data_IF_308131707409
#
_entry.id   IF_308131707409
#
_cell.length_a   1.000
_cell.length_b   1.000
_cell.length_c   1.000
_cell.angle_alpha   90.00
_cell.angle_beta   90.00
_cell.angle_gamma   90.00
#
_symmetry.space_group_name_H-M   'P 1'
#
loop_
_entity.id
_entity.type
_entity.pdbx_description
1 polymer ?
#
# COMPACT_ATOMS: atom_id res chain seq x y z
N UNK A 1 54.30 -41.10 -39.28
CA UNK A 1 54.20 -39.10 -39.12
C UNK A 1 53.07 -39.09 -39.14
N UNK A 2 51.96 -38.80 -37.80
CA UNK A 2 50.73 -38.42 -37.66
C UNK A 2 51.15 -37.02 -37.27
N UNK A 3 50.19 -35.84 -37.75
CA UNK A 3 50.69 -34.74 -37.80
C UNK A 3 49.48 -34.68 -36.91
N UNK A 4 48.92 -33.73 -35.28
CA UNK A 4 47.79 -33.50 -34.84
C UNK A 4 47.77 -32.04 -34.59
N UNK A 5 46.77 -31.48 -35.51
CA UNK A 5 46.13 -30.06 -35.18
C UNK A 5 45.68 -29.90 -34.01
N UNK A 6 46.37 -28.34 -33.28
CA UNK A 6 45.54 -28.36 -32.32
C UNK A 6 44.56 -26.73 -32.65
N UNK A 7 43.42 -26.97 -32.59
CA UNK A 7 42.53 -26.11 -32.57
C UNK A 7 42.37 -25.21 -31.13
N UNK A 8 43.04 -24.22 -31.82
CA UNK A 8 42.56 -22.60 -30.63
C UNK A 8 40.80 -22.55 -31.22
N UNK A 9 40.46 -22.44 -29.93
CA UNK A 9 39.18 -22.16 -29.23
C UNK A 9 39.29 -20.71 -28.56
N UNK A 10 38.99 -19.96 -29.60
CA UNK A 10 38.45 -18.46 -29.28
C UNK A 10 37.26 -18.49 -27.80
N UNK A 11 37.63 -18.20 -26.64
CA UNK A 11 36.71 -17.46 -25.56
C UNK A 11 35.87 -16.46 -25.71
N UNK A 12 34.54 -16.85 -26.27
CA UNK A 12 33.80 -15.20 -26.25
C UNK A 12 33.49 -15.15 -24.82
N UNK A 13 33.73 -13.75 -24.47
CA UNK A 13 33.40 -13.63 -23.30
C UNK A 13 32.28 -12.89 -22.99
N UNK A 14 31.01 -13.57 -22.83
CA UNK A 14 29.79 -13.12 -22.16
C UNK A 14 29.56 -11.69 -21.39
N UNK A 15 29.87 -10.89 -21.46
CA UNK A 15 29.96 -9.22 -20.39
C UNK A 15 27.96 -9.80 -20.12
N UNK A 16 28.18 -10.03 -18.90
CA UNK A 16 27.08 -10.02 -18.18
C UNK A 16 26.85 -8.53 -17.42
N UNK A 17 25.75 -7.91 -18.02
CA UNK A 17 25.67 -6.31 -17.83
C UNK A 17 24.93 -7.05 -16.47
N UNK A 18 25.56 -6.83 -14.71
CA UNK A 18 24.72 -6.81 -14.07
C UNK A 18 24.08 -5.31 -13.67
N UNK A 19 22.68 -5.19 -13.85
CA UNK A 19 22.11 -4.25 -14.38
C UNK A 19 21.72 -3.87 -12.70
N UNK A 20 22.51 -2.69 -12.13
CA UNK A 20 22.24 -2.49 -10.22
C UNK A 20 20.92 -1.63 -10.66
N UNK A 21 19.53 -2.82 -9.87
CA UNK A 21 18.76 -1.80 -9.48
C UNK A 21 18.86 -0.48 -8.79
N UNK A 22 18.70 0.51 -9.25
CA UNK A 22 18.45 1.61 -8.08
C UNK A 22 17.94 1.43 -6.97
N UNK A 23 18.48 1.65 -6.04
CA UNK A 23 17.76 1.63 -4.49
C UNK A 23 16.77 2.70 -4.70
N UNK A 24 15.56 1.62 -4.39
CA UNK A 24 14.36 2.79 -3.85
C UNK A 24 14.93 3.80 -2.81
N UNK A 25 13.76 4.97 -2.82
CA UNK A 25 14.05 5.44 -1.58
C UNK A 25 12.78 5.60 -1.35
N UNK A 26 12.33 6.00 0.35
CA UNK A 26 10.97 6.30 0.46
C UNK A 26 10.81 7.69 0.37
N UNK A 27 9.35 7.82 -0.27
CA UNK A 27 8.85 8.96 -0.52
C UNK A 27 8.17 9.92 0.69
N UNK A 28 7.56 9.10 1.10
CA UNK A 28 6.85 9.55 2.43
C UNK A 28 6.70 8.19 3.64
N UNK A 29 7.12 8.92 5.17
CA UNK A 29 6.81 8.06 6.29
C UNK A 29 6.28 8.58 7.19
N UNK A 30 5.15 7.94 7.90
CA UNK A 30 4.78 8.40 9.26
C UNK A 30 4.11 7.55 10.73
N UNK A 31 4.68 7.32 11.16
CA UNK A 31 4.79 6.36 12.41
C UNK A 31 3.19 6.36 13.68
N UNK A 32 2.71 7.51 13.05
CA UNK A 32 2.03 8.70 13.96
C UNK A 32 2.27 9.01 15.37
N UNK A 33 3.49 8.57 15.96
CA UNK A 33 4.35 8.95 17.15
C UNK A 33 3.99 10.82 17.70
N UNK A 34 3.55 11.05 16.61
CA UNK A 34 3.93 12.74 16.75
C UNK A 34 2.19 13.08 17.29
N UNK A 35 2.36 14.39 18.04
CA UNK A 35 1.58 14.97 18.87
C UNK A 35 0.43 15.29 17.94
N UNK A 36 0.14 15.31 16.59
CA UNK A 36 -0.58 15.78 15.94
C UNK A 36 -0.18 15.30 14.45
N UNK A 37 -0.69 14.85 13.25
CA UNK A 37 -1.10 14.91 11.97
C UNK A 37 -0.10 15.91 11.14
N UNK A 38 0.75 15.65 10.53
CA UNK A 38 1.08 16.84 9.34
C UNK A 38 0.19 17.01 8.29
N UNK A 39 0.15 18.34 7.95
CA UNK A 39 -0.95 19.04 6.46
C UNK A 39 -1.44 18.21 5.63
N UNK A 40 0.19 16.86 5.07
CA UNK A 40 -0.24 16.43 4.09
C UNK A 40 -1.25 15.44 4.09
N UNK A 41 -1.68 14.79 5.43
CA UNK A 41 -3.19 14.69 5.64
C UNK A 41 -4.24 15.13 5.35
N UNK A 42 -4.82 14.24 4.33
CA UNK A 42 -6.27 14.75 4.11
C UNK A 42 -7.53 13.83 4.79
N UNK A 43 -8.05 14.00 5.80
CA UNK A 43 -8.98 13.73 6.20
C UNK A 43 -10.32 13.86 5.76
N UNK A 44 -11.08 14.82 5.58
CA UNK A 44 -12.03 15.42 5.21
C UNK A 44 -12.13 15.85 4.30
N UNK A 45 -12.76 14.87 2.95
CA UNK A 45 -13.25 14.80 1.51
C UNK A 45 -14.25 14.96 1.13
N UNK A 46 -14.97 15.26 0.37
CA UNK A 46 -16.60 15.29 -0.44
C UNK A 46 -16.48 13.63 0.12
N UNK A 47 -18.16 12.78 -0.23
CA UNK A 47 -18.29 11.58 -0.18
C UNK A 47 -19.96 11.74 -1.07
N UNK A 48 -20.08 10.08 -2.10
CA UNK A 48 -21.03 10.17 -2.79
C UNK A 48 -22.03 8.72 -2.68
N UNK A 49 -21.13 8.04 -0.98
CA UNK A 49 -21.95 6.87 -0.33
C UNK A 49 -23.15 7.22 0.24
N UNK A 50 -24.41 6.01 0.49
CA UNK A 50 -25.12 6.22 0.89
C UNK A 50 -25.46 5.97 2.77
N UNK A 51 -23.71 6.24 3.05
CA UNK A 51 -23.68 5.78 4.35
C UNK A 51 -24.26 6.59 5.39
N UNK A 52 -24.08 6.45 6.35
CA UNK A 52 -23.94 6.83 7.94
C UNK A 52 -23.47 8.26 8.45
N UNK A 53 -22.85 8.69 7.44
CA UNK A 53 -21.97 9.97 7.51
C UNK A 53 -20.48 9.93 7.38
N UNK A 54 -19.39 10.85 6.92
CA UNK A 54 -17.91 10.98 6.60
C UNK A 54 -17.71 9.66 7.21
N UNK A 55 -16.33 9.01 6.91
CA UNK A 55 -15.31 8.21 7.17
C UNK A 55 -14.96 9.66 8.60
N UNK A 56 -14.63 8.98 9.74
CA UNK A 56 -13.89 9.78 11.05
C UNK A 56 -13.31 9.31 11.19
N UNK A 57 -11.86 10.05 11.46
CA UNK A 57 -10.15 9.67 11.37
C UNK A 57 -9.93 10.13 12.88
N UNK A 58 -8.92 9.21 13.72
CA UNK A 58 -9.14 9.55 14.85
C UNK A 58 -7.35 9.57 14.55
N UNK A 59 -6.50 10.10 14.76
CA UNK A 59 -4.93 9.99 16.04
C UNK A 59 -4.88 10.33 17.25
N UNK A 60 -4.39 8.86 17.17
CA UNK A 60 -4.30 8.59 19.37
C UNK A 60 -3.63 7.71 19.40
N UNK A 61 -2.57 7.74 20.48
CA UNK A 61 -2.20 6.27 21.08
C UNK A 61 -1.08 5.88 19.95
N UNK A 62 -0.74 6.68 19.38
CA UNK A 62 0.60 6.25 18.19
C UNK A 62 0.05 5.19 16.91
N UNK A 63 -1.59 5.87 16.63
CA UNK A 63 -2.14 5.30 15.24
C UNK A 63 -2.72 6.36 14.64
N UNK A 64 -3.48 6.16 13.62
CA UNK A 64 -4.59 6.48 12.88
C UNK A 64 -5.82 5.57 12.77
N UNK A 65 -6.82 5.90 13.55
CA UNK A 65 -8.06 4.71 13.07
C UNK A 65 -9.56 5.45 12.44
N UNK A 66 -9.77 4.51 11.75
CA UNK A 66 -11.48 4.98 10.53
C UNK A 66 -12.36 4.02 12.04
N UNK A 67 -13.46 5.52 12.55
CA UNK A 67 -13.67 4.65 13.83
C UNK A 67 -15.25 4.91 13.13
N UNK A 68 -15.88 5.57 11.99
CA UNK A 68 -17.33 5.11 11.68
C UNK A 68 -17.16 3.91 10.93
N UNK A 69 -18.24 2.71 11.43
CA UNK A 69 -17.98 1.62 10.93
C UNK A 69 -18.74 1.35 9.32
N UNK A 70 -20.10 2.49 9.37
CA UNK A 70 -20.31 2.81 7.42
C UNK A 70 -20.66 4.20 7.02
N UNK A 71 -19.64 4.50 6.73
CA UNK A 71 -19.20 5.69 6.16
C UNK A 71 -19.46 6.06 4.86
N UNK A 72 -20.41 5.12 4.32
CA UNK A 72 -20.48 5.35 2.94
C UNK A 72 -18.64 5.17 1.27
N UNK A 73 -18.83 5.29 0.24
CA UNK A 73 -17.88 5.31 -0.85
C UNK A 73 -17.64 6.58 -1.08
N UNK A 74 -16.54 6.97 -1.16
CA UNK A 74 -14.92 6.64 -0.88
C UNK A 74 -14.08 7.01 0.30
N UNK A 75 -13.99 5.94 0.83
CA UNK A 75 -13.30 6.83 2.39
C UNK A 75 -11.81 6.61 2.49
N UNK A 76 -11.28 7.30 1.97
CA UNK A 76 -9.86 7.53 2.63
C UNK A 76 -8.93 8.25 3.83
N UNK A 77 -8.02 8.09 4.44
CA UNK A 77 -7.21 9.33 4.35
C UNK A 77 -6.43 9.29 3.63
N UNK A 78 -6.02 10.72 2.69
CA UNK A 78 -5.33 10.91 1.89
C UNK A 78 -4.03 11.16 2.31
N UNK A 79 -2.77 10.94 1.78
CA UNK A 79 -1.49 11.25 1.83
C UNK A 79 -1.42 12.65 0.24
N UNK A 80 -1.20 13.25 0.87
CA UNK A 80 -0.09 14.80 -0.63
C UNK A 80 0.63 14.38 -0.57
N UNK A 81 1.07 13.82 -1.48
CA UNK A 81 2.47 14.08 -2.31
C UNK A 81 3.24 15.12 -2.97
N UNK A 82 4.47 15.11 -2.76
CA UNK A 82 4.69 16.44 -3.91
C UNK A 82 5.68 15.66 -5.02
N UNK A 83 5.16 15.80 -6.15
CA UNK A 83 5.90 15.40 -7.23
C UNK A 83 6.67 14.03 -7.08
N UNK A 84 5.97 12.62 -6.25
CA UNK A 84 6.08 11.31 -6.51
C UNK A 84 6.01 10.98 -7.38
N UNK A 85 6.99 10.49 -8.23
CA UNK A 85 7.27 9.52 -9.76
C UNK A 85 5.54 9.06 -9.76
N UNK A 86 5.02 8.29 -11.14
CA UNK A 86 3.86 8.02 -11.73
C UNK A 86 3.70 6.81 -11.46
N UNK A 87 5.32 6.24 -11.33
CA UNK A 87 5.23 4.57 -10.22
C UNK A 87 5.68 4.69 -8.99
N UNK A 88 5.15 4.19 -8.13
CA UNK A 88 5.50 4.28 -6.44
C UNK A 88 4.48 2.61 -6.18
N UNK A 89 4.87 2.91 -4.99
CA UNK A 89 4.09 1.56 -3.96
C UNK A 89 3.67 2.57 -2.28
N UNK A 90 2.56 1.64 -1.94
CA UNK A 90 2.38 2.15 -0.56
C UNK A 90 2.52 0.40 0.16
N UNK A 91 2.82 0.87 1.38
CA UNK A 91 2.52 -0.55 2.61
C UNK A 91 2.49 0.50 4.10
N UNK A 92 1.29 0.01 4.09
CA UNK A 92 0.90 0.28 5.90
C UNK A 92 0.83 -0.99 6.97
N UNK A 93 0.88 -0.98 7.81
CA UNK A 93 0.54 -1.63 9.13
C UNK A 93 -0.92 -1.34 9.42
N UNK A 94 -1.83 -2.56 9.09
CA UNK A 94 -3.40 -2.48 8.69
C UNK A 94 -3.92 -3.41 10.24
N UNK A 95 -4.71 -3.28 11.26
CA UNK A 95 -5.43 -4.06 11.60
C UNK A 95 -6.80 -3.93 11.89
N UNK A 96 -7.67 -4.99 11.55
CA UNK A 96 -9.17 -4.88 11.54
C UNK A 96 -9.47 -4.54 12.95
N UNK A 97 -10.50 -3.32 13.14
CA UNK A 97 -11.13 -3.46 14.90
C UNK A 97 -12.43 -4.05 14.69
N UNK A 98 -13.15 -3.77 13.65
CA UNK A 98 -14.35 -4.42 13.76
C UNK A 98 -14.67 -5.00 11.84
N UNK A 99 -15.48 -5.77 12.05
CA UNK A 99 -16.06 -6.33 10.44
C UNK A 99 -17.04 -7.22 10.71
N UNK A 100 -18.13 -6.90 9.50
CA UNK A 100 -19.52 -7.34 9.49
C UNK A 100 -18.91 -8.00 8.10
N UNK A 101 -19.25 -9.21 7.47
CA UNK A 101 -18.86 -9.77 6.18
C UNK A 101 -19.80 -9.12 4.88
N UNK A 102 -19.37 -8.85 4.47
CA UNK A 102 -19.85 -8.15 2.88
C UNK A 102 -19.06 -7.33 1.89
N UNK A 103 -19.72 -7.91 0.40
CA UNK A 103 -19.25 -6.67 -0.80
C UNK A 103 -18.48 -5.10 -0.10
N UNK A 104 -18.94 -4.59 1.00
CA UNK A 104 -18.53 -3.32 1.30
C UNK A 104 -17.61 -2.82 2.41
N UNK A 105 -17.62 -4.38 3.54
CA UNK A 105 -16.49 -4.08 4.62
C UNK A 105 -15.08 -4.49 3.52
N UNK A 106 -14.44 -3.52 3.60
CA UNK A 106 -12.90 -3.24 3.29
C UNK A 106 -12.01 -2.70 3.94
N UNK A 107 -10.44 -2.71 3.77
CA UNK A 107 -9.79 -2.23 4.39
C UNK A 107 -8.25 -2.89 3.56
N UNK A 108 -7.54 -1.23 3.41
CA UNK A 108 -6.51 -1.70 2.80
C UNK A 108 -5.93 -0.04 2.47
N UNK A 109 -4.94 -0.36 1.09
CA UNK A 109 -4.20 0.94 1.01
C UNK A 109 -4.46 1.00 -0.60
N UNK A 110 -4.27 2.47 -0.69
CA UNK A 110 -4.92 3.35 -2.36
C UNK A 110 -3.56 3.68 -2.78
N UNK A 111 -3.95 4.05 -4.38
CA UNK A 111 -2.49 4.81 -4.95
C UNK A 111 -3.32 5.36 -6.42
N UNK A 112 -2.95 6.37 -7.02
CA UNK A 112 -3.41 7.22 -7.50
C UNK A 112 -4.88 7.70 -7.39
N UNK A 113 -4.69 8.23 -6.36
CA UNK A 113 -6.47 9.02 -5.66
C UNK A 113 -6.70 10.20 -6.17
N UNK A 114 -7.87 10.28 -7.59
CA UNK A 114 -7.90 11.07 -7.93
C UNK A 114 -9.35 12.25 -7.57
N UNK A 115 -8.04 13.65 -6.93
CA UNK A 115 -9.33 14.76 -6.20
C UNK A 115 -10.44 15.28 -7.28
N UNK A 116 -10.23 14.88 -8.40
CA UNK A 116 -11.80 15.15 -9.64
C UNK A 116 -12.46 14.06 -9.37
N UNK A 117 -12.11 13.11 -9.23
CA UNK A 117 -12.95 11.95 -8.94
C UNK A 117 -13.21 11.59 -7.61
N UNK A 118 -13.21 12.29 -6.85
CA UNK A 118 -13.79 12.33 -5.69
C UNK A 118 -12.56 11.15 -4.44
N UNK A 119 -11.37 11.29 -4.63
CA UNK A 119 -10.24 10.76 -4.21
C UNK A 119 -10.56 8.81 -4.71
N UNK A 120 -11.20 8.61 -5.89
CA UNK A 120 -11.40 7.41 -5.93
C UNK A 120 -9.95 7.07 -6.52
N UNK A 121 -8.96 6.11 -6.33
CA UNK A 121 -7.99 5.49 -7.24
C UNK A 121 -7.86 3.74 -7.29
N UNK A 122 -6.38 3.12 -7.46
CA UNK A 122 -6.80 1.93 -7.26
C UNK A 122 -6.64 1.45 -5.92
N UNK A 123 -6.86 0.71 -5.58
CA UNK A 123 -6.73 0.00 -4.35
C UNK A 123 -6.46 -1.06 -3.75
N UNK A 124 -5.75 -1.62 -3.11
CA UNK A 124 -5.27 -3.22 -2.70
C UNK A 124 -6.28 -3.27 -1.25
N UNK A 125 -6.95 -4.12 -1.10
CA UNK A 125 -8.05 -4.16 -0.05
C UNK A 125 -8.25 -5.89 0.50
N UNK A 126 -8.23 -6.18 1.63
CA UNK A 126 -8.99 -6.92 2.51
C UNK A 126 -10.58 -6.21 2.20
N UNK A 127 -11.26 -7.57 1.97
CA UNK A 127 -12.79 -7.23 1.26
C UNK A 127 -13.58 -8.44 1.37
N UNK A 128 -14.50 -8.51 1.85
CA UNK A 128 -15.90 -9.15 2.03
C UNK A 128 -16.14 -9.69 3.12
N UNK A 129 -15.09 -10.61 3.78
CA UNK A 129 -14.70 -11.51 4.57
C UNK A 129 -13.33 -11.46 5.33
N UNK A 130 -13.34 -12.09 6.25
CA UNK A 130 -11.87 -12.06 6.89
C UNK A 130 -11.29 -13.47 6.66
N UNK A 131 -12.08 -14.42 6.36
CA UNK A 131 -11.68 -15.62 5.63
C UNK A 131 -11.74 -16.44 4.50
N UNK A 132 -10.55 -16.54 3.71
CA UNK A 132 -10.82 -17.07 2.09
C UNK A 132 -11.13 -15.75 1.42
N UNK A 133 -10.57 -15.60 0.04
CA UNK A 133 -10.95 -15.24 -0.99
C UNK A 133 -11.81 -13.42 -0.74
N UNK A 134 -10.32 -13.21 -0.17
CA UNK A 134 -10.70 -11.77 0.72
C UNK A 134 -10.06 -10.92 0.12
N UNK A 135 -8.72 -10.93 -0.52
CA UNK A 135 -7.93 -9.91 -1.33
C UNK A 135 -8.03 -9.55 -2.63
N UNK A 136 -8.30 -8.33 -2.88
CA UNK A 136 -8.89 -8.10 -4.14
C UNK A 136 -7.98 -6.44 -4.79
N UNK A 137 -8.09 -6.59 -5.83
CA UNK A 137 -8.15 -5.20 -6.72
C UNK A 137 -9.62 -4.28 -6.83
N UNK A 138 -9.44 -3.06 -6.37
CA UNK A 138 -10.40 -2.36 -6.79
C UNK A 138 -10.11 -0.76 -7.30
N UNK A 139 -11.23 -0.98 -8.78
CA UNK A 139 -10.76 0.72 -9.18
C UNK A 139 -11.51 1.31 -8.85
N UNK A 140 -11.36 1.94 -8.23
CA UNK A 140 -12.98 2.82 -7.31
C UNK A 140 -13.78 2.98 -7.55
N UNK A 141 -15.24 2.88 -7.47
CA UNK A 141 -16.18 3.61 -8.22
C UNK A 141 -16.49 3.31 -9.67
N UNK A 142 -15.06 2.45 -10.07
CA UNK A 142 -15.52 1.92 -11.42
C UNK A 142 -15.89 0.12 -11.35
N UNK A 143 -14.47 -0.56 -11.04
CA UNK A 143 -14.61 -2.05 -11.29
C UNK A 143 -13.63 -2.70 -10.27
N UNK A 144 -14.03 -4.09 -9.52
CA UNK A 144 -13.26 -4.87 -9.05
C UNK A 144 -12.63 -5.77 -10.40
N UNK A 145 -11.67 -6.04 -10.07
CA UNK A 145 -10.86 -6.70 -11.26
C UNK A 145 -11.10 -8.28 -11.46
N UNK A 146 -12.11 -8.76 -10.47
CA UNK A 146 -12.60 -10.41 -10.81
C UNK A 146 -12.06 -11.50 -10.27
N UNK A 147 -10.77 -11.24 -9.81
CA UNK A 147 -10.00 -12.32 -9.42
C UNK A 147 -9.22 -11.50 -7.59
N UNK A 148 -9.58 -12.98 -6.72
CA UNK A 148 -9.62 -12.74 -5.52
C UNK A 148 -8.55 -13.48 -4.88
N UNK A 149 -7.74 -13.35 -4.45
CA UNK A 149 -7.12 -14.16 -3.62
C UNK A 149 -7.06 -14.48 -2.18
N UNK A 150 -5.98 -15.35 -1.70
CA UNK A 150 -6.54 -15.94 0.03
C UNK A 150 -5.22 -15.60 0.93
N UNK A 151 -5.97 -14.82 2.35
CA UNK A 151 -5.08 -14.73 3.13
C UNK A 151 -5.82 -14.29 4.39
N UNK A 152 -5.64 -15.55 5.14
CA UNK A 152 -6.43 -15.21 6.64
C UNK A 152 -5.84 -14.41 7.55
N UNK A 153 -7.31 -13.42 8.01
CA UNK A 153 -6.56 -12.30 8.97
C UNK A 153 -7.69 -12.38 10.03
N UNK A 154 -7.60 -11.67 10.98
CA UNK A 154 -8.47 -11.92 12.43
C UNK A 154 -8.52 -10.26 12.81
N UNK A 155 -9.56 -10.32 13.36
CA UNK A 155 -9.87 -8.77 14.03
C UNK A 155 -8.42 -8.45 15.23
N UNK A 156 -8.22 -7.42 15.37
CA UNK A 156 -7.13 -7.19 16.44
C UNK A 156 -5.99 -7.40 16.18
N UNK A 157 -5.81 -8.52 15.33
CA UNK A 157 -4.32 -8.68 14.37
C UNK A 157 -3.93 -7.45 13.38
N UNK A 158 -2.31 -7.48 13.62
CA UNK A 158 -1.75 -6.32 12.59
C UNK A 158 -0.91 -7.38 11.07
N UNK A 159 -1.36 -6.98 10.48
CA UNK A 159 -0.59 -6.83 8.86
C UNK A 159 0.05 -5.91 8.40
N UNK A 160 1.06 -6.77 7.52
CA UNK A 160 1.45 -5.44 6.56
C UNK A 160 0.57 -5.80 5.33
N UNK A 161 0.43 -4.42 4.64
CA UNK A 161 -0.30 -4.57 3.12
C UNK A 161 0.39 -3.74 2.32
N UNK A 162 0.57 -4.42 1.35
CA UNK A 162 1.53 -3.73 0.28
C UNK A 162 0.78 -3.45 -0.99
N UNK A 163 0.87 -2.20 -1.60
CA UNK A 163 0.60 -2.24 -3.21
C UNK A 163 1.53 -1.75 -3.96
N UNK A 164 2.02 -1.84 -5.26
CA UNK A 164 2.70 -0.92 -5.60
C UNK A 164 1.88 -1.07 -7.55
N UNK A 165 2.36 0.34 -7.97
CA UNK A 165 1.76 0.62 -9.11
C UNK A 165 2.73 0.73 -10.42
N UNK A 166 3.25 0.04 -11.59
CA UNK A 166 4.36 0.70 -12.58
C UNK A 166 3.59 1.57 -13.79
N UNK A 167 3.75 2.32 -13.82
CA UNK A 167 3.40 2.88 -15.13
C UNK A 167 4.16 2.82 -16.15
N UNK A 168 5.32 2.29 -16.13
CA UNK A 168 6.33 1.94 -17.11
C UNK A 168 5.91 0.94 -18.01
N UNK A 169 5.34 -0.03 -16.37
CA UNK A 169 4.88 -2.05 -17.58
C UNK A 169 3.65 -1.70 -17.77
N UNK A 170 2.73 -1.40 -16.96
CA UNK A 170 1.23 -1.09 -16.98
C UNK A 170 0.39 -1.81 -15.65
N UNK A 171 1.92 -2.34 -14.79
CA UNK A 171 1.45 -3.40 -13.70
C UNK A 171 0.87 -2.63 -12.53
N UNK A 172 0.34 -3.18 -11.56
CA UNK A 172 -0.49 -2.94 -10.30
C UNK A 172 -0.29 -4.72 -9.76
N UNK A 173 0.41 -4.63 -8.41
CA UNK A 173 0.80 -5.28 -7.52
C UNK A 173 0.27 -5.48 -6.07
N UNK A 174 0.12 -6.67 -5.23
CA UNK A 174 -0.39 -6.78 -4.23
C UNK A 174 -0.13 -7.67 -3.42
N UNK A 175 0.33 -7.43 -1.71
CA UNK A 175 0.72 -8.41 -1.05
C UNK A 175 0.73 -8.19 0.12
N UNK A 176 0.04 -9.18 0.83
CA UNK A 176 -0.07 -8.89 2.41
C UNK A 176 0.59 -10.55 3.42
N UNK A 177 0.89 -9.78 4.34
CA UNK A 177 1.75 -10.60 5.27
C UNK A 177 1.49 -10.19 6.90
N UNK A 178 2.06 -11.40 7.92
CA UNK A 178 1.49 -10.87 9.27
C UNK A 178 2.69 -9.89 9.38
N UNK A 179 2.16 -9.00 10.62
CA UNK A 179 3.04 -8.33 11.51
C UNK A 179 2.94 -8.23 12.74
N UNK A 180 3.93 -7.93 13.65
CA UNK A 180 4.07 -7.96 15.36
C UNK A 180 3.45 -6.59 15.41
N UNK A 181 2.75 -6.08 16.61
CA UNK A 181 1.90 -5.07 17.68
C UNK A 181 3.25 -3.91 17.10
N UNK A 182 5.07 -4.34 17.69
CA UNK A 182 6.25 -4.01 17.49
C UNK A 182 6.82 -3.57 16.52
N UNK A 183 6.39 -4.26 15.35
CA UNK A 183 7.19 -4.71 14.56
C UNK A 183 6.73 -2.80 13.48
N UNK A 184 8.04 -2.07 12.98
CA UNK A 184 7.77 -0.24 12.54
C UNK A 184 8.69 -0.70 11.33
N UNK A 185 9.00 -1.64 11.02
CA UNK A 185 9.77 -1.35 9.46
C UNK A 185 9.58 -3.20 9.02
N UNK A 186 8.93 -2.95 7.81
CA UNK A 186 8.44 -3.91 7.23
C UNK A 186 9.84 -5.05 6.45
N UNK A 187 10.67 -3.96 5.90
CA UNK A 187 11.60 -5.13 5.50
C UNK A 187 12.51 -5.95 6.62
N UNK A 188 12.16 -5.93 7.92
CA UNK A 188 12.95 -6.64 8.74
C UNK A 188 11.66 -7.83 9.61
N UNK A 189 11.09 -7.69 8.59
CA UNK A 189 9.78 -9.01 8.74
C UNK A 189 9.92 -9.92 7.60
N UNK A 190 8.80 -11.12 7.75
CA UNK A 190 9.05 -12.10 6.92
C UNK A 190 8.29 -12.04 5.59
N UNK A 191 8.96 -10.51 4.76
CA UNK A 191 7.69 -10.48 3.84
C UNK A 191 7.76 -11.17 2.86
N UNK A 192 6.65 -11.98 1.96
CA UNK A 192 6.98 -12.75 1.10
C UNK A 192 7.60 -12.21 -0.22
N UNK A 193 9.19 -12.81 -0.83
CA UNK A 193 9.75 -12.25 -1.77
C UNK A 193 9.16 -11.84 -3.16
N UNK A 194 7.92 -13.12 -3.38
CA UNK A 194 6.94 -12.89 -4.46
C UNK A 194 5.49 -12.34 -4.37
N UNK A 195 5.30 -11.04 -5.20
CA UNK A 195 3.80 -10.65 -5.07
C UNK A 195 2.95 -11.68 -5.09
N UNK A 196 1.75 -11.42 -4.08
CA UNK A 196 0.68 -12.15 -4.40
C UNK A 196 -0.84 -12.20 -5.68
N UNK A 197 -0.58 -10.59 -5.90
CA UNK A 197 -1.32 -10.40 -7.29
C UNK A 197 -0.54 -9.59 -8.20
N UNK A 198 -0.38 -9.84 -9.17
CA UNK A 198 0.44 -9.01 -10.14
C UNK A 198 -0.68 -9.19 -11.36
N UNK A 199 -1.59 -7.93 -11.70
CA UNK A 199 -2.03 -7.37 -12.84
C UNK A 199 -1.88 -6.28 -13.73
N UNK A 200 -2.47 -6.14 -15.05
CA UNK A 200 -3.05 -4.65 -15.83
C UNK A 200 -3.68 -3.89 -15.57
N UNK A 201 -3.26 -2.73 -14.81
CA UNK A 201 -4.06 -1.98 -14.12
C UNK A 201 -5.38 -1.23 -15.35
N UNK A 202 -4.87 -1.38 -16.80
CA UNK A 202 -5.31 -1.05 -17.69
C UNK A 202 -6.40 -2.15 -17.92
N UNK A 203 -6.77 -3.30 -17.26
CA UNK A 203 -7.71 -4.48 -17.35
C UNK A 203 -9.39 -4.31 -16.94
N UNK A 204 -9.11 -3.38 -16.31
CA UNK A 204 -10.23 -3.16 -15.21
C UNK A 204 -10.73 -1.99 -14.63
N UNK A 205 -12.21 -1.55 -14.80
CA UNK A 205 -12.55 -0.07 -14.45
C UNK A 205 -11.96 0.92 -15.49
N UNK A 206 -11.12 0.92 -16.38
CA UNK A 206 -10.52 1.46 -17.41
C UNK A 206 -9.30 2.57 -16.47
N UNK A 207 -8.13 3.21 -17.32
CA UNK A 207 -7.36 3.62 -16.70
C UNK A 207 -7.55 4.79 -15.92
N UNK A 208 -7.01 4.95 -15.18
CA UNK A 208 -6.75 6.24 -14.24
C UNK A 208 -5.63 7.40 -14.38
N UNK A 209 -5.78 8.15 -14.58
CA UNK A 209 -4.47 9.60 -14.57
C UNK A 209 -3.47 8.77 -13.45
N UNK A 210 -2.24 9.02 -13.49
CA UNK A 210 -1.10 9.34 -12.45
C UNK A 210 -1.38 10.50 -11.83
N UNK A 211 -1.47 10.42 -10.25
CA UNK A 211 -1.69 10.98 -9.25
C UNK A 211 -0.34 10.82 -8.03
N UNK A 212 0.30 11.29 -7.53
CA UNK A 212 0.97 11.50 -6.00
C UNK A 212 0.25 11.39 -5.18
N UNK A 213 -0.55 10.86 -5.17
CA UNK A 213 -1.70 10.31 -3.98
C UNK A 213 -2.04 9.21 -3.38
N UNK A 214 -1.37 8.77 -2.12
CA UNK A 214 -1.44 7.51 -1.52
C UNK A 214 -2.44 7.73 -0.53
N UNK A 215 -3.32 6.77 0.20
CA UNK A 215 -4.87 6.63 0.96
C UNK A 215 -4.16 5.41 1.93
N UNK A 216 -5.14 5.41 3.11
CA UNK A 216 -5.61 4.60 3.80
C UNK A 216 -7.01 4.31 3.79
N UNK A 217 -7.61 2.95 3.41
CA UNK A 217 -8.74 3.09 3.73
C UNK A 217 -8.93 2.04 4.64
N UNK A 218 -10.24 2.77 5.54
CA UNK A 218 -10.38 1.87 7.05
C UNK A 218 -11.50 1.38 6.63
N UNK A 219 -12.57 1.34 5.60
CA UNK A 219 -13.51 0.96 5.29
C UNK A 219 -15.19 1.56 4.70
N UNK A 220 -16.05 1.20 4.07
CA UNK A 220 -16.90 1.13 3.12
C UNK A 220 -18.17 0.72 3.05
N UNK A 221 -18.79 1.03 5.15
CA UNK A 221 -20.10 0.23 4.95
C UNK A 221 -21.19 1.02 4.72
N UNK A 222 -22.18 0.31 4.19
CA UNK A 222 -23.49 0.83 3.51
C UNK A 222 -24.41 -0.40 4.12
N UNK A 223 -25.67 0.06 4.95
CA UNK A 223 -26.59 -1.13 5.46
C UNK A 223 -26.34 -2.28 5.75
N UNK A 224 -25.64 -3.49 5.05
CA UNK A 224 -25.29 -5.09 5.47
C UNK A 224 -24.19 -5.52 5.91
N UNK A 225 -22.82 -4.70 5.94
CA UNK A 225 -21.88 -5.18 6.60
C UNK A 225 -21.28 -3.35 6.91
N UNK A 226 -19.79 -3.80 7.80
CA UNK A 226 -18.83 -2.87 7.88
C UNK A 226 -17.98 -3.34 7.99
N UNK A 227 -16.87 -2.37 8.11
CA UNK A 227 -15.53 -2.56 8.46
C UNK A 227 -15.07 -1.30 9.37
N UNK A 228 -14.31 -1.37 10.37
CA UNK A 228 -12.95 -0.14 10.71
C UNK A 228 -11.67 -1.01 10.61
N UNK A 229 -11.08 0.34 10.28
CA UNK A 229 -9.70 -0.47 10.58
C UNK A 229 -8.58 0.63 11.23
N UNK A 230 -7.37 0.36 12.06
CA UNK A 230 -6.40 1.15 12.52
C UNK A 230 -5.24 0.97 11.42
N UNK A 231 -4.31 2.44 11.47
CA UNK A 231 -3.44 2.28 11.23
C UNK A 231 -2.07 2.81 11.56
N UNK A 232 -0.88 2.02 11.20
CA UNK A 232 0.21 2.28 12.15
C UNK A 232 1.57 2.04 10.64
N UNK A 233 2.84 2.53 11.29
CA UNK A 233 3.93 2.78 9.93
C UNK A 233 3.67 2.45 8.68
N UNK A 234 3.39 3.58 8.08
CA UNK A 234 2.52 4.06 6.33
C UNK A 234 3.86 4.46 5.79
N UNK A 235 4.72 3.63 4.70
CA UNK A 235 5.25 3.89 3.80
C UNK A 235 4.68 4.34 2.46
N UNK A 236 5.19 5.30 1.71
CA UNK A 236 5.23 5.50 0.28
C UNK A 236 6.90 5.22 -0.44
N UNK A 237 6.76 4.50 -1.29
CA UNK A 237 8.37 4.56 -1.85
C UNK A 237 8.01 4.75 -3.56
N UNK A 238 9.41 4.67 -4.58
CA UNK A 238 9.50 4.60 -5.14
C UNK A 238 10.16 3.03 -5.75
N UNK A 239 10.25 2.75 -6.85
CA UNK A 239 11.05 1.13 -7.47
C UNK A 239 10.19 0.19 -6.80
N UNK A 240 11.45 -1.03 -6.25
CA UNK A 240 10.71 -2.04 -5.68
C UNK A 240 10.40 -1.98 -4.45
N UNK A 241 10.41 -1.07 -3.51
CA UNK A 241 10.17 -1.17 -2.28
C UNK A 241 11.08 -0.45 -1.10
N UNK A 242 10.95 -0.57 -0.03
CA UNK A 242 12.22 0.25 1.30
C UNK A 242 12.67 -0.84 0.94
N UNK A 243 14.45 -1.06 0.80
CA UNK A 243 15.21 -1.98 0.44
C UNK A 243 16.18 -2.05 2.27
N UNK A 244 15.76 -0.84 2.74
CA UNK A 244 16.48 -0.69 4.04
C UNK A 244 15.52 0.67 4.28
N UNK A 245 14.89 1.23 5.67
CA UNK A 245 14.61 1.99 5.77
C UNK A 245 15.84 3.74 5.79
N UNK A 246 15.99 4.23 4.98
CA UNK A 246 16.86 5.45 4.74
C UNK A 246 16.22 7.00 5.04
N UNK A 247 16.69 7.15 5.75
CA UNK A 247 16.30 8.91 6.48
C UNK A 247 15.60 9.61 5.09
N UNK A 248 14.46 10.07 5.19
CA UNK A 248 14.22 11.32 3.74
C UNK A 248 14.19 12.43 4.64
N UNK A 249 14.13 13.83 3.95
CA UNK A 249 14.37 14.64 4.03
C UNK A 249 13.28 15.41 4.46
N UNK A 250 13.41 16.23 5.01
CA UNK A 250 12.27 17.42 5.84
C UNK A 250 11.08 18.10 4.85
N UNK A 251 11.25 17.92 3.66
CA UNK A 251 10.00 17.91 2.99
C UNK A 251 9.02 16.78 2.45
N UNK A 252 9.30 15.85 2.95
CA UNK A 252 8.27 14.10 2.90
C UNK A 252 9.20 13.40 4.44
N UNK A 253 9.08 14.16 5.82
CA UNK A 253 10.05 14.48 6.88
C UNK A 253 10.42 12.68 7.33
N UNK A 254 11.09 12.58 7.62
CA UNK A 254 12.00 11.80 8.97
C UNK A 254 12.67 13.26 9.72
N UNK A 255 12.10 12.93 10.46
CA UNK A 255 12.74 14.23 11.88
C UNK A 255 13.92 13.78 12.39
N UNK A 256 14.73 15.04 12.51
CA UNK A 256 16.21 15.25 12.99
C UNK A 256 16.17 14.83 14.27
N UNK A 257 15.78 13.98 15.02
CA UNK A 257 15.81 14.06 16.40
C UNK A 257 16.68 12.68 16.78
N UNK A 258 17.68 12.27 16.11
CA UNK A 258 17.89 10.77 16.85
C UNK A 258 17.86 10.53 18.45
N UNK A 259 16.52 9.94 18.66
CA UNK A 259 16.73 10.07 19.88
C UNK A 259 16.73 7.91 20.55
N UNK A 260 18.21 7.61 20.30
CA UNK A 260 18.15 6.12 20.21
C UNK A 260 17.29 5.51 19.81
N UNK A 261 17.60 4.53 18.71
CA UNK A 261 17.02 3.22 17.62
C UNK A 261 17.72 2.61 19.24
N UNK A 262 16.26 2.52 20.06
CA UNK A 262 16.13 0.94 21.00
C UNK A 262 16.29 0.01 20.26
N UNK A 263 17.50 -0.69 20.44
CA UNK A 263 17.26 -2.36 20.36
C UNK A 263 16.70 -2.90 21.53
N UNK A 264 15.79 -2.72 21.54
CA UNK A 264 15.03 -4.08 22.51
C UNK A 264 13.72 -4.57 21.63
#
# INVERSE_FOLDING_TARGET
MRTTLLRSGSAIAAAMGIALAASAGTLFHDDFEDASLDSVWLLDHPQNGAGDGPPVWVHADGVLSQTNPKPGDPTYAVIEGDGWPESYGVVAKVRLDEWEDHDRSRAGVGMWLDDTDNFQGYTWLIHERLTDTNMEFLNDGRAWFGAEETFEVALGDWYWVKASIDAGTGDIMGKVWPAAAGDHDPSTTAEPADWMSTFAFGGFGGVRPPTSRAGLNGGAGTGGGFSTASFDDVFVYDGDGPDVLTAVDAAGKASTTWGVLKTR
#
